data_IF_126021224932
#
_entry.id   IF_126021224932
#
_cell.length_a   1.000
_cell.length_b   1.000
_cell.length_c   1.000
_cell.angle_alpha   90.00
_cell.angle_beta   90.00
_cell.angle_gamma   90.00
#
_symmetry.space_group_name_H-M   'P 1'
#
loop_
_entity.id
_entity.type
_entity.pdbx_description
1 polymer ?
#
# COMPACT_ATOMS: atom_id res chain seq x y z
N UNK A 1 11.99 0.31 6.57
CA UNK A 1 11.80 -1.01 5.85
C UNK A 1 12.18 -0.69 4.70
N UNK A 2 11.76 -1.44 3.44
CA UNK A 2 12.28 -1.28 1.54
C UNK A 2 10.86 -1.66 1.19
N UNK A 3 10.44 -1.09 -0.37
CA UNK A 3 9.42 -0.96 -0.84
C UNK A 3 9.15 -3.02 -1.24
N UNK A 4 10.05 -3.22 -1.44
CA UNK A 4 10.18 -4.61 -1.91
C UNK A 4 9.78 -5.90 -0.62
N UNK A 5 10.59 -5.38 0.81
CA UNK A 5 10.45 -5.95 2.00
C UNK A 5 8.69 -6.12 2.44
N UNK A 6 8.41 -4.53 2.93
CA UNK A 6 6.71 -4.29 2.34
C UNK A 6 6.26 -5.31 1.24
N UNK A 7 6.37 -5.45 0.35
CA UNK A 7 5.77 -5.79 -1.15
C UNK A 7 5.44 -7.90 -0.28
N UNK A 8 7.05 -7.97 -0.16
CA UNK A 8 7.08 -9.53 0.59
C UNK A 8 6.03 -10.21 1.33
N UNK A 9 6.37 -8.98 2.45
CA UNK A 9 5.48 -8.88 3.77
C UNK A 9 4.07 -9.38 3.08
N UNK A 10 3.52 -8.17 2.93
CA UNK A 10 2.25 -7.83 2.02
C UNK A 10 1.62 -9.46 1.18
N UNK A 11 2.47 -9.73 0.79
CA UNK A 11 1.99 -10.57 -0.20
C UNK A 11 1.85 -12.09 0.70
N UNK A 12 2.57 -12.16 1.84
CA UNK A 12 2.27 -13.27 2.43
C UNK A 12 1.46 -13.29 3.44
N UNK A 13 1.15 -12.05 3.99
CA UNK A 13 -0.01 -12.08 4.89
C UNK A 13 -1.20 -12.00 4.17
N UNK A 14 -1.80 -11.63 3.39
CA UNK A 14 -2.58 -11.90 1.84
C UNK A 14 -2.99 -12.67 1.02
N UNK A 15 -2.00 -13.32 0.91
CA UNK A 15 -1.66 -14.74 0.16
C UNK A 15 -3.06 -15.38 -0.42
N UNK A 16 -3.98 -15.44 0.39
CA UNK A 16 -5.56 -15.87 0.20
C UNK A 16 -6.37 -14.69 -0.80
N UNK A 17 -5.89 -13.80 -0.07
CA UNK A 17 -7.16 -12.37 -0.85
C UNK A 17 -6.55 -11.73 -1.99
N UNK A 18 -4.99 -12.22 -2.09
CA UNK A 18 -4.33 -10.97 -3.23
C UNK A 18 -5.17 -11.80 -4.81
N UNK A 19 -5.63 -11.32 -5.61
CA UNK A 19 -6.05 -11.41 -6.84
C UNK A 19 -4.88 -11.60 -7.70
N UNK A 20 -5.61 -11.64 -9.09
CA UNK A 20 -4.06 -12.10 -10.33
C UNK A 20 -3.92 -10.51 -10.84
N UNK A 21 -3.12 -10.07 -11.58
CA UNK A 21 -2.61 -9.46 -12.76
C UNK A 21 -2.62 -10.64 -13.79
N UNK A 22 -3.41 -10.73 -15.05
CA UNK A 22 -3.53 -11.78 -15.90
C UNK A 22 -2.51 -10.68 -16.86
N UNK A 23 -0.96 -11.08 -17.65
CA UNK A 23 -0.33 -10.67 -18.38
C UNK A 23 0.18 -12.07 -18.93
N UNK A 24 0.83 -11.67 -20.28
CA UNK A 24 0.81 -12.06 -21.53
C UNK A 24 1.83 -13.70 -21.24
N UNK A 25 2.93 -13.04 -20.24
CA UNK A 25 3.66 -14.13 -19.14
C UNK A 25 2.99 -15.00 -18.50
N UNK A 26 2.01 -15.02 -18.20
CA UNK A 26 1.19 -15.62 -17.26
C UNK A 26 0.61 -14.95 -15.80
N UNK A 27 -0.12 -15.46 -14.99
CA UNK A 27 -0.76 -14.91 -13.50
C UNK A 27 0.36 -14.82 -12.79
N UNK A 28 0.30 -13.54 -12.10
CA UNK A 28 1.14 -13.15 -10.95
C UNK A 28 -0.19 -12.35 -9.94
N UNK A 29 0.16 -12.94 -8.83
CA UNK A 29 -0.41 -12.12 -7.34
C UNK A 29 -0.72 -10.40 -7.64
N UNK A 30 -1.65 -9.97 -7.67
CA UNK A 30 -2.11 -8.27 -7.53
C UNK A 30 -1.54 -7.11 -6.63
N UNK A 31 0.08 -7.28 -6.74
CA UNK A 31 0.84 -6.19 -5.50
C UNK A 31 1.42 -5.64 -6.52
N UNK A 32 1.38 -4.24 -6.39
CA UNK A 32 2.34 -3.58 -7.14
C UNK A 32 3.03 -2.01 -6.36
N UNK A 33 4.36 -2.27 -6.79
CA UNK A 33 4.72 -1.41 -6.26
C UNK A 33 4.74 -0.04 -7.14
N UNK A 34 4.43 1.66 -7.36
CA UNK A 34 4.00 2.12 -8.07
C UNK A 34 4.65 3.79 -7.42
N UNK A 35 5.22 4.26 -8.36
CA UNK A 35 5.70 5.64 -8.19
C UNK A 35 4.99 7.13 -8.31
N UNK A 36 5.28 8.20 -7.82
CA UNK A 36 4.03 9.23 -7.98
C UNK A 36 4.01 9.63 -9.56
N UNK A 37 3.30 9.71 -10.05
CA UNK A 37 3.11 9.89 -11.71
C UNK A 37 2.87 8.25 -12.56
N UNK A 38 2.47 7.45 -11.56
CA UNK A 38 2.32 6.42 -12.20
C UNK A 38 0.65 6.28 -12.29
N UNK A 39 -0.05 5.92 -13.28
CA UNK A 39 -1.79 6.12 -13.91
C UNK A 39 -1.94 4.51 -13.67
N UNK A 40 -2.56 3.96 -12.86
CA UNK A 40 -2.74 2.50 -13.07
C UNK A 40 -4.11 2.23 -14.17
N UNK A 41 -2.73 1.59 -15.08
CA UNK A 41 -2.88 1.29 -16.54
C UNK A 41 -3.97 -0.23 -16.19
N UNK A 42 -4.60 0.11 -17.69
CA UNK A 42 -5.84 -0.56 -17.80
C UNK A 42 -5.54 -2.65 -17.05
N UNK A 43 -4.80 -2.70 -16.62
CA UNK A 43 -4.69 -4.00 -16.43
C UNK A 43 -5.97 -4.82 -15.75
N UNK A 44 -6.70 -6.22 -16.10
CA UNK A 44 -7.31 -6.53 -16.14
C UNK A 44 -6.90 -7.74 -14.43
N UNK A 45 -7.02 -6.40 -13.61
CA UNK A 45 -6.99 -7.36 -12.42
C UNK A 45 -8.23 -8.45 -11.76
N UNK A 46 -8.69 -9.41 -12.05
CA UNK A 46 -9.41 -10.15 -11.00
C UNK A 46 -8.96 -10.34 -9.67
N UNK A 47 -10.17 -9.98 -8.61
CA UNK A 47 -10.23 -10.21 -7.48
C UNK A 47 -9.51 -8.90 -6.46
N UNK A 48 -8.35 -8.86 -5.42
CA UNK A 48 -8.05 -7.37 -4.70
C UNK A 48 -6.90 -7.25 -5.46
N UNK A 49 -6.48 -6.19 -5.66
CA UNK A 49 -5.59 -5.65 -5.84
C UNK A 49 -4.56 -4.56 -4.52
N UNK A 50 -3.42 -4.77 -4.73
CA UNK A 50 -2.85 -4.06 -3.42
C UNK A 50 -1.64 -3.08 -4.51
N UNK A 51 -1.73 -1.97 -4.00
CA UNK A 51 -0.66 -0.59 -4.73
C UNK A 51 -0.41 -0.22 -3.85
N UNK A 52 1.44 -0.19 -4.19
CA UNK A 52 2.11 -0.05 -2.40
C UNK A 52 2.66 1.55 -3.27
N UNK A 53 2.72 2.64 -2.37
CA UNK A 53 3.45 3.73 -2.92
C UNK A 53 4.15 4.31 -1.40
N UNK A 54 5.71 4.62 -1.65
CA UNK A 54 6.09 5.42 -0.78
C UNK A 54 6.19 7.04 -0.91
N UNK A 55 5.31 7.28 0.23
CA UNK A 55 5.21 9.05 0.41
C UNK A 55 6.36 9.47 0.81
N UNK A 56 7.01 10.11 0.29
CA UNK A 56 8.13 11.36 1.58
C UNK A 56 7.36 12.04 2.05
N UNK A 57 6.99 11.84 3.58
CA UNK A 57 6.40 12.74 5.00
C UNK A 57 7.55 14.08 4.97
N UNK A 58 7.72 14.73 4.11
CA UNK A 58 8.37 15.84 4.35
C UNK A 58 7.28 16.61 5.93
N UNK A 59 7.92 16.42 7.00
CA UNK A 59 7.72 17.10 8.33
C UNK A 59 7.86 18.59 8.36
N UNK A 60 7.77 19.42 8.00
CA UNK A 60 8.38 20.78 8.21
C UNK A 60 9.03 20.58 10.04
N UNK A 61 10.11 20.41 9.68
CA UNK A 61 11.32 20.56 10.72
C UNK A 61 11.87 22.03 10.94
N UNK A 62 11.61 22.18 12.27
CA UNK A 62 11.73 23.52 12.65
C UNK A 62 13.17 23.56 12.48
N UNK A 63 14.00 24.84 12.04
CA UNK A 63 15.11 24.90 11.50
C UNK A 63 16.57 24.53 12.26
N UNK A 64 16.52 23.96 13.55
CA UNK A 64 17.07 23.79 14.71
C UNK A 64 16.93 22.70 15.19
N UNK A 65 17.71 21.35 14.83
CA UNK A 65 17.77 20.27 15.16
C UNK A 65 16.86 19.09 14.85
N UNK A 66 17.64 18.69 13.87
CA UNK A 66 18.03 17.35 12.77
C UNK A 66 16.38 16.65 12.38
N UNK A 67 16.40 17.26 11.58
CA UNK A 67 14.82 16.51 10.64
C UNK A 67 14.66 15.16 10.77
N UNK A 68 13.76 14.95 11.83
CA UNK A 68 13.59 13.10 11.98
C UNK A 68 12.63 12.92 10.58
N UNK A 69 13.13 12.56 9.40
CA UNK A 69 12.19 11.52 8.69
C UNK A 69 11.47 10.71 9.07
N UNK A 70 10.13 10.76 9.39
CA UNK A 70 9.27 9.68 9.63
C UNK A 70 8.60 9.21 7.80
N UNK A 71 9.26 8.29 7.20
CA UNK A 71 8.95 7.52 6.32
C UNK A 71 7.61 7.05 6.37
N UNK A 72 6.57 7.16 5.77
CA UNK A 72 4.69 6.49 5.65
C UNK A 72 4.95 6.02 4.46
N UNK A 73 4.41 4.42 4.98
CA UNK A 73 3.87 3.79 3.39
C UNK A 73 2.59 3.89 2.98
N UNK A 74 2.23 4.37 2.20
CA UNK A 74 0.67 4.61 1.63
C UNK A 74 -0.06 3.19 0.43
N UNK A 75 -0.40 2.51 1.00
CA UNK A 75 -1.10 1.37 0.68
C UNK A 75 -2.78 1.51 0.13
N UNK A 76 -2.96 0.91 -1.57
CA UNK A 76 -4.35 1.28 -1.96
C UNK A 76 -4.49 -0.26 -2.05
N UNK A 77 -6.09 -0.81 -1.64
CA UNK A 77 -6.42 -1.59 -1.52
C UNK A 77 -7.74 -1.17 -2.80
N UNK A 78 -7.83 -2.34 -3.79
CA UNK A 78 -8.48 -2.00 -4.77
C UNK A 78 -9.31 -3.12 -5.10
N UNK A 79 -10.59 -2.99 -4.61
CA UNK A 79 -11.28 -4.22 -5.44
C UNK A 79 -11.83 -4.02 -6.59
N UNK A 80 -11.63 -4.68 -7.59
CA UNK A 80 -12.59 -4.54 -9.06
C UNK A 80 -13.35 -5.54 -9.14
N UNK A 81 -12.98 -6.89 -8.49
CA UNK A 81 -13.96 -8.30 -9.13
C UNK A 81 -14.17 -9.70 -7.36
N UNK A 82 -15.31 -9.69 -7.49
CA UNK A 82 -14.88 -10.60 -6.39
C UNK A 82 -16.55 -10.70 -5.48
N UNK A 83 -16.98 -11.27 -4.99
CA UNK A 83 -17.50 -11.48 -3.42
C UNK A 83 -17.18 -10.94 -1.75
N UNK A 84 -15.77 -10.97 -1.96
CA UNK A 84 -14.82 -10.62 -1.19
C UNK A 84 -14.85 -9.10 -0.33
N UNK A 85 -15.13 -8.45 0.54
CA UNK A 85 -15.02 -7.42 1.21
C UNK A 85 -13.14 -6.72 1.10
N UNK A 86 -13.25 -5.87 1.36
CA UNK A 86 -11.76 -5.07 1.77
C UNK A 86 -11.58 -5.04 3.14
N UNK A 87 -12.74 -5.29 4.08
CA UNK A 87 -12.43 -5.24 5.25
C UNK A 87 -11.62 -6.52 5.94
N UNK A 88 -12.00 -7.73 5.78
CA UNK A 88 -10.94 -8.51 6.27
C UNK A 88 -8.99 -8.42 5.38
N UNK A 89 -8.96 -8.05 4.56
CA UNK A 89 -7.61 -7.73 4.48
C UNK A 89 -6.97 -6.34 5.13
N UNK A 90 -8.08 -5.25 4.99
CA UNK A 90 -7.77 -4.16 5.95
C UNK A 90 -7.85 -4.74 7.35
N UNK A 91 -8.24 -5.53 8.38
CA UNK A 91 -7.85 -6.08 9.66
C UNK A 91 -6.83 -6.21 9.36
N UNK A 92 -6.11 -7.51 8.73
CA UNK A 92 -5.12 -8.07 8.59
C UNK A 92 -4.19 -7.38 8.46
N UNK A 93 -4.40 -6.36 7.82
CA UNK A 93 -2.82 -5.10 7.89
C UNK A 93 -2.82 -4.34 8.99
N UNK A 94 -4.05 -4.08 9.81
CA UNK A 94 -4.01 -3.29 10.97
C UNK A 94 -3.76 -3.91 12.07
N UNK A 95 -3.83 -4.91 12.29
CA UNK A 95 -3.46 -6.35 13.30
C UNK A 95 -1.52 -6.41 13.10
N UNK A 96 -1.46 -6.51 11.85
CA UNK A 96 0.07 -7.01 11.58
C UNK A 96 1.09 -5.74 12.12
N UNK A 97 1.02 -4.50 11.64
CA UNK A 97 1.63 -3.11 11.21
C UNK A 97 0.74 -2.26 12.57
N UNK A 98 1.43 -2.20 13.70
CA UNK A 98 1.45 -0.77 14.69
C UNK A 98 1.13 0.38 14.17
N UNK A 99 0.04 0.45 13.80
CA UNK A 99 -0.32 2.51 14.15
C UNK A 99 -0.20 2.31 12.23
N UNK A 100 -0.68 1.55 12.19
CA UNK A 100 -1.47 1.26 10.72
C UNK A 100 -2.96 2.01 10.93
N UNK A 101 -3.02 2.81 10.17
CA UNK A 101 -4.19 3.82 9.86
C UNK A 101 -5.15 3.17 8.40
N UNK A 102 -6.50 2.83 8.30
CA UNK A 102 -7.24 2.73 6.86
C UNK A 102 -7.97 4.13 7.23
N UNK A 103 -8.21 5.09 5.68
CA UNK A 103 -9.04 5.74 5.11
C UNK A 103 -10.02 4.92 4.09
N UNK A 104 -10.94 5.28 4.06
CA UNK A 104 -12.14 4.58 2.79
C UNK A 104 -11.48 5.72 1.74
N UNK A 105 -11.56 5.06 0.24
CA UNK A 105 -11.61 6.02 -0.54
C UNK A 105 -12.52 6.52 -1.80
N UNK A 106 -12.88 7.50 -2.01
CA UNK A 106 -14.48 7.41 -2.93
C UNK A 106 -13.92 6.86 -3.78
N UNK A 107 -14.46 6.02 -4.77
CA UNK A 107 -14.28 5.55 -6.20
C UNK A 107 -14.89 6.17 -7.25
N UNK A 108 -14.47 6.45 -8.27
CA UNK A 108 -15.11 7.10 -9.40
C UNK A 108 -15.55 5.99 -10.13
N UNK A 109 -16.87 5.94 -10.47
CA UNK A 109 -17.70 4.71 -10.87
C UNK A 109 -17.15 4.30 -12.87
N UNK A 110 -16.32 5.38 -12.77
CA UNK A 110 -15.72 4.66 -14.37
C UNK A 110 -14.65 3.83 -14.46
N UNK A 111 -14.15 3.83 -13.43
CA UNK A 111 -12.78 3.01 -13.55
C UNK A 111 -12.87 1.49 -13.02
N UNK A 112 -14.01 1.05 -12.98
CA UNK A 112 -13.99 -0.30 -12.68
C UNK A 112 -13.76 -0.95 -11.02
N UNK A 113 -13.38 -0.03 -10.42
CA UNK A 113 -13.17 -0.25 -9.26
C UNK A 113 -14.75 -0.04 -8.11
N UNK A 114 -14.82 -1.47 -7.91
CA UNK A 114 -16.12 -1.41 -6.53
C UNK A 114 -15.56 -0.89 -4.96
N UNK A 115 -14.57 -0.41 -4.60
CA UNK A 115 -14.26 -0.50 -3.03
C UNK A 115 -12.45 0.12 -3.22
N UNK A 116 -12.28 0.88 -2.77
CA UNK A 116 -11.13 1.13 -2.59
C UNK A 116 -10.10 1.48 -1.04
N UNK A 117 -9.48 1.51 0.01
CA UNK A 117 -9.48 2.01 1.02
C UNK A 117 -7.61 2.07 0.62
N UNK A 118 -7.58 3.43 1.28
CA UNK A 118 -6.09 3.97 1.41
C UNK A 118 -5.72 3.14 3.15
N UNK A 119 -4.47 2.57 2.92
CA UNK A 119 -4.06 2.51 4.61
C UNK A 119 -2.92 3.13 4.26
N UNK A 120 -1.99 3.85 6.04
CA UNK A 120 -0.90 4.35 6.23
C UNK A 120 -0.21 3.27 7.16
N UNK A 121 0.85 3.25 6.82
CA UNK A 121 1.81 2.56 7.59
C UNK A 121 2.79 2.92 8.27
N UNK A 122 2.99 3.34 9.33
CA UNK A 122 4.58 4.31 9.73
C UNK A 122 5.26 3.47 9.88
N UNK A 123 6.52 3.59 9.14
CA UNK A 123 7.96 3.40 8.83
C UNK A 123 8.86 4.00 10.22
N UNK A 124 8.37 3.57 11.54
CA UNK A 124 9.69 3.64 12.59
C UNK A 124 11.07 3.95 12.15
N UNK A 125 11.37 4.74 11.36
CA UNK A 125 13.16 4.52 11.25
C UNK A 125 13.30 5.40 12.47
N UNK A 126 14.25 5.34 13.54
CA UNK A 126 14.85 5.70 14.62
C UNK A 126 16.42 6.14 14.06
N UNK A 127 16.44 7.58 13.02
CA UNK A 127 17.54 8.26 13.29
C UNK A 127 18.92 8.47 14.05
N UNK A 128 18.88 7.88 15.48
CA UNK A 128 19.73 8.19 16.61
C UNK A 128 21.66 8.00 16.19
N UNK A 129 21.77 7.87 14.75
CA UNK A 129 22.83 7.48 14.66
C UNK A 129 23.85 8.31 13.41
N UNK A 130 23.43 9.70 13.57
CA UNK A 130 24.05 11.03 12.97
C UNK A 130 24.02 11.64 14.07
N UNK A 131 25.21 11.41 15.07
CA UNK A 131 25.38 12.43 16.03
C UNK A 131 26.77 11.99 16.07
N UNK A 132 27.91 12.17 15.66
CA UNK A 132 29.46 11.73 16.07
C UNK A 132 30.29 13.11 15.55
#
# INVERSE_FOLDING_TARGET
>A
MTSEELRNVLKALLVDELGTYSLASGSVPAIAIRYSGDIVAKQQTSGLEVVIRAQPESAPGYLYGGVQRKRTWQLYLVQRDGKLTLRAAVEKIEAHFVGARSVPIGVEKNLGIREQVSIRIPDFQDFSEFST
#
